data_IF_221178337859
#
_entry.id   IF_221178337859
#
_cell.length_a   1.000
_cell.length_b   1.000
_cell.length_c   1.000
_cell.angle_alpha   90.00
_cell.angle_beta   90.00
_cell.angle_gamma   90.00
#
_symmetry.space_group_name_H-M   'P 1'
#
loop_
_entity.id
_entity.type
_entity.pdbx_description
1 polymer ?
#
# COMPACT_ATOMS: atom_id res chain seq x y z
N UNK A 1 17.19 -19.04 -9.03
CA UNK A 1 17.11 -18.62 -8.19
C UNK A 1 16.61 -18.37 -8.57
N UNK A 2 16.48 -18.47 -8.04
CA UNK A 2 15.37 -18.07 -8.10
C UNK A 2 15.33 -17.47 -8.17
N UNK A 3 15.27 -17.22 -8.70
CA UNK A 3 14.74 -16.77 -8.46
C UNK A 3 14.12 -16.53 -8.17
N UNK A 4 14.33 -16.71 -9.37
CA UNK A 4 13.37 -16.56 -8.87
C UNK A 4 12.78 -15.45 -8.31
N UNK A 5 12.79 -15.78 -7.53
CA UNK A 5 12.32 -15.15 -6.79
C UNK A 5 12.02 -14.20 -7.03
N UNK A 6 10.46 -14.13 -6.92
CA UNK A 6 9.86 -12.28 -6.88
C UNK A 6 9.97 -11.72 -5.43
N UNK A 7 9.93 -10.59 -6.14
CA UNK A 7 10.63 -9.51 -4.62
C UNK A 7 9.22 -9.26 -4.35
N UNK A 8 9.30 -8.70 -3.22
CA UNK A 8 8.11 -8.12 -2.51
C UNK A 8 8.13 -6.54 -1.71
N UNK A 9 7.33 -5.68 -1.52
CA UNK A 9 7.71 -4.10 -1.00
C UNK A 9 6.60 -4.46 0.43
N UNK A 10 7.19 -4.34 1.39
CA UNK A 10 6.95 -3.95 2.99
C UNK A 10 5.70 -2.89 2.97
N UNK A 11 4.33 -3.62 3.32
CA UNK A 11 3.49 -2.36 3.24
C UNK A 11 3.20 -2.47 4.49
N UNK A 12 3.06 -0.92 5.29
CA UNK A 12 2.88 -0.86 6.37
C UNK A 12 1.38 0.43 6.43
N UNK A 13 0.31 0.10 6.96
CA UNK A 13 -0.94 1.34 6.84
C UNK A 13 -1.13 1.65 8.36
N UNK A 14 -0.27 3.03 9.02
CA UNK A 14 -1.16 3.19 10.05
C UNK A 14 -1.39 4.50 10.20
N UNK A 15 -2.66 4.26 10.80
CA UNK A 15 -3.27 5.49 11.54
C UNK A 15 -2.78 6.34 12.98
N UNK A 16 -3.90 7.15 13.58
CA UNK A 16 -3.52 7.09 14.81
C UNK A 16 -3.50 6.51 15.79
N UNK A 17 -4.76 5.38 15.73
CA UNK A 17 -4.89 4.36 16.34
C UNK A 17 -4.26 3.07 16.74
N UNK A 18 -3.78 2.75 15.59
CA UNK A 18 -3.09 1.39 15.40
C UNK A 18 -2.28 1.50 14.51
N UNK A 19 -1.57 0.66 13.85
CA UNK A 19 -0.77 -0.35 12.89
C UNK A 19 -1.65 -1.05 12.66
N UNK A 20 -2.39 -0.17 11.14
CA UNK A 20 -3.73 -1.15 10.54
C UNK A 20 -2.69 -2.77 9.62
N UNK A 21 -2.07 -2.71 9.27
CA UNK A 21 -1.50 -3.46 8.50
C UNK A 21 -0.18 -3.25 8.26
N UNK A 22 0.87 -4.39 8.45
CA UNK A 22 2.23 -4.24 7.78
C UNK A 22 2.39 -5.83 7.41
N UNK A 23 2.48 -5.53 6.51
CA UNK A 23 2.74 -7.73 5.61
C UNK A 23 3.81 -6.97 4.74
N UNK A 24 4.58 -7.65 4.17
CA UNK A 24 5.33 -8.16 2.92
C UNK A 24 4.05 -8.69 1.66
N UNK A 25 3.72 -7.77 0.55
CA UNK A 25 2.95 -8.09 -0.33
C UNK A 25 3.73 -7.78 -1.96
N UNK A 26 2.98 -8.86 -2.61
CA UNK A 26 3.65 -8.45 -4.22
C UNK A 26 3.07 -6.82 -4.95
N UNK A 27 2.11 -6.47 -4.56
CA UNK A 27 1.88 -5.18 -5.06
C UNK A 27 1.03 -4.64 -4.38
N UNK A 28 0.37 -3.28 -4.55
CA UNK A 28 -0.86 -2.91 -3.83
C UNK A 28 -1.11 -1.39 -5.05
N UNK A 29 -2.43 -0.76 -5.16
CA UNK A 29 -2.85 0.27 -5.25
C UNK A 29 -3.16 0.96 -4.55
N UNK A 30 -2.58 2.14 -4.59
CA UNK A 30 -3.72 3.17 -3.30
C UNK A 30 -4.23 4.23 -4.24
N UNK A 31 -5.08 4.62 -3.55
CA UNK A 31 -5.98 5.89 -3.68
C UNK A 31 -5.28 7.23 -3.66
N UNK A 32 -4.43 7.88 -4.84
CA UNK A 32 -4.22 9.05 -5.02
C UNK A 32 -4.70 10.38 -5.41
N UNK A 33 -4.45 11.36 -5.05
CA UNK A 33 -5.01 12.89 -5.63
C UNK A 33 -5.08 12.74 -7.37
N UNK A 34 -3.71 12.14 -7.53
CA UNK A 34 -3.62 12.29 -9.11
C UNK A 34 -4.23 10.76 -9.96
N UNK A 35 -5.28 10.20 -9.12
CA UNK A 35 -5.48 9.11 -9.62
C UNK A 35 -4.70 7.42 -8.50
N UNK A 36 -4.69 6.25 -9.44
CA UNK A 36 -4.68 5.45 -9.05
C UNK A 36 -3.03 5.45 -9.26
N UNK A 37 -2.17 4.59 -8.02
CA UNK A 37 -1.11 4.56 -8.68
C UNK A 37 -0.50 2.95 -7.94
N UNK A 38 -0.26 2.28 -8.71
CA UNK A 38 0.36 0.76 -8.58
C UNK A 38 1.88 0.43 -7.77
N UNK A 39 2.30 -0.19 -7.05
CA UNK A 39 3.34 0.18 -6.52
C UNK A 39 3.78 -1.72 -6.33
N UNK A 40 4.80 -1.40 -7.00
CA UNK A 40 5.51 -3.04 -6.80
C UNK A 40 6.60 -2.85 -6.35
N UNK A 41 8.14 -3.92 -6.06
CA UNK A 41 9.41 -3.59 -5.40
C UNK A 41 9.86 -3.39 -7.02
N UNK A 42 10.74 -2.34 -6.46
CA UNK A 42 11.87 -1.51 -7.33
C UNK A 42 11.14 -0.22 -7.51
N UNK A 43 10.20 0.08 -7.14
CA UNK A 43 9.39 1.57 -7.27
C UNK A 43 10.29 2.76 -7.56
N UNK A 44 9.94 3.97 -7.92
CA UNK A 44 11.00 4.57 -7.76
C UNK A 44 10.76 5.78 -6.47
N UNK A 45 11.71 6.48 -5.27
CA UNK A 45 10.86 6.93 -4.52
C UNK A 45 10.20 8.22 -4.79
N UNK A 46 8.52 8.07 -4.16
CA UNK A 46 7.89 8.94 -4.46
C UNK A 46 6.86 9.62 -3.29
N UNK A 47 6.55 10.83 -2.92
CA UNK A 47 5.84 10.90 -1.77
C UNK A 47 4.28 11.78 -2.17
N UNK A 48 3.36 10.70 -2.26
CA UNK A 48 2.08 11.45 -2.89
C UNK A 48 0.98 11.41 -1.87
N UNK A 49 0.39 12.67 -2.02
CA UNK A 49 -1.01 12.75 -1.04
C UNK A 49 -1.95 11.36 -1.93
N UNK A 50 -2.83 11.10 -0.49
CA UNK A 50 -3.92 10.29 -0.96
C UNK A 50 -5.01 11.31 -0.86
N UNK A 51 -6.12 10.21 -1.75
CA UNK A 51 -7.51 10.35 -1.83
C UNK A 51 -8.33 9.29 -1.15
N UNK A 52 -9.25 9.80 -0.33
CA UNK A 52 -10.34 8.85 0.60
C UNK A 52 -10.55 7.49 -0.52
N UNK A 53 -10.38 6.44 -0.67
CA UNK A 53 -10.88 5.40 -1.60
C UNK A 53 -10.21 3.87 -0.92
N UNK A 54 -10.50 3.01 -2.40
CA UNK A 54 -9.80 1.97 -1.78
C UNK A 54 -8.77 1.51 -2.27
N UNK A 55 -7.92 1.04 -1.11
CA UNK A 55 -6.50 0.26 -1.60
C UNK A 55 -7.24 -0.91 -1.90
N UNK A 56 -5.94 -1.36 -2.78
CA UNK A 56 -5.77 -3.14 -3.33
C UNK A 56 -4.84 -3.46 -2.85
N UNK A 57 -4.37 -4.72 -2.18
CA UNK A 57 -3.32 -5.44 -1.72
C UNK A 57 -3.30 -6.79 -2.54
N UNK A 58 -2.45 -6.99 -3.32
CA UNK A 58 -2.41 -8.39 -4.05
C UNK A 58 -0.83 -9.42 -3.33
N UNK A 59 -1.50 -10.33 -2.73
CA UNK A 59 0.01 -11.12 -2.06
C UNK A 59 -0.36 -12.49 -3.00
N UNK A 60 0.25 -13.53 -3.48
CA UNK A 60 0.46 -14.24 -4.28
C UNK A 60 -0.95 -14.19 -5.26
N UNK A 61 -1.69 -15.13 -4.47
CA UNK A 61 -3.11 -15.33 -5.53
C UNK A 61 -4.57 -14.76 -5.17
N UNK A 62 -4.08 -13.92 -3.61
CA UNK A 62 -5.04 -13.18 -3.01
C UNK A 62 -5.19 -11.79 -3.55
N UNK A 63 -6.33 -11.33 -3.56
CA UNK A 63 -6.54 -9.62 -3.17
C UNK A 63 -7.36 -9.33 -2.51
N UNK A 64 -7.02 -8.74 -1.51
CA UNK A 64 -7.73 -7.78 -0.28
C UNK A 64 -7.63 -6.26 -0.63
N UNK A 65 -9.07 -5.76 0.07
CA UNK A 65 -9.32 -4.41 -0.25
C UNK A 65 -9.43 -3.69 1.06
N UNK A 66 -9.06 -2.86 1.00
CA UNK A 66 -9.44 -1.82 2.31
C UNK A 66 -9.84 -0.26 2.31
N UNK A 67 -10.34 0.39 2.81
CA UNK A 67 -10.64 1.60 2.56
C UNK A 67 -10.10 2.67 3.50
N UNK A 68 -9.55 3.43 2.92
CA UNK A 68 -8.48 4.64 3.42
C UNK A 68 -9.39 5.98 3.26
N UNK A 69 -9.10 6.82 4.31
CA UNK A 69 -9.19 7.82 4.24
C UNK A 69 -8.19 8.72 3.60
N UNK A 70 -8.32 10.35 3.57
CA UNK A 70 -7.06 11.10 3.37
C UNK A 70 -5.70 10.66 4.32
N UNK A 71 -4.36 11.19 3.37
CA UNK A 71 -3.48 11.01 4.31
C UNK A 71 -2.56 11.36 3.50
N UNK A 72 -1.15 10.33 3.01
CA UNK A 72 -0.21 10.48 2.44
C UNK A 72 0.60 8.85 2.32
N UNK A 73 1.43 8.84 1.44
CA UNK A 73 2.17 7.48 1.47
C UNK A 73 4.14 8.15 0.81
N UNK A 74 4.72 7.63 1.37
CA UNK A 74 5.67 7.25 1.59
C UNK A 74 6.42 6.39 0.59
N UNK A 75 6.67 6.21 -0.69
CA UNK A 75 7.34 4.99 -1.06
C UNK A 75 8.69 4.79 -1.49
N UNK A 76 9.40 3.80 -1.02
CA UNK A 76 10.73 3.57 -1.41
C UNK A 76 10.85 2.68 -2.85
N UNK A 77 11.88 1.43 -3.01
CA UNK A 77 12.36 0.77 -3.67
C UNK A 77 11.50 -0.44 -2.91
N UNK A 78 11.79 -0.47 -1.77
CA UNK A 78 11.17 -1.53 -0.89
C UNK A 78 10.07 -1.81 0.25
N UNK A 79 9.36 -0.49 0.05
CA UNK A 79 8.92 0.10 1.10
C UNK A 79 7.60 0.80 0.22
N UNK A 80 6.18 0.74 1.32
CA UNK A 80 5.12 1.53 1.01
C UNK A 80 4.77 2.08 2.55
N UNK A 81 4.72 3.24 2.71
CA UNK A 81 4.52 3.41 3.66
C UNK A 81 3.12 4.51 3.88
N UNK A 82 1.95 3.99 4.28
CA UNK A 82 0.47 4.34 4.19
C UNK A 82 0.30 4.98 5.47
N UNK A 83 0.07 6.58 5.90
CA UNK A 83 -0.30 7.27 6.99
C UNK A 83 -1.47 8.08 6.64
N UNK A 84 -2.66 7.56 7.44
CA UNK A 84 -4.30 8.04 7.42
C UNK A 84 -4.84 8.19 8.76
N UNK A 85 -5.58 8.93 8.15
CA UNK A 85 -6.64 8.97 9.38
C UNK A 85 -7.72 7.97 10.08
N UNK A 86 -7.97 7.16 8.97
CA UNK A 86 -8.88 6.39 9.12
C UNK A 86 -9.03 4.80 8.07
N UNK A 87 -8.55 4.14 8.46
CA UNK A 87 -8.62 2.42 7.53
C UNK A 87 -9.16 1.13 8.73
N UNK A 88 -10.22 1.01 6.84
CA UNK A 88 -11.07 -0.01 7.35
C UNK A 88 -11.36 -1.50 6.23
N UNK A 89 -10.96 -2.56 7.13
CA UNK A 89 -11.64 -3.48 6.08
C UNK A 89 -12.98 -3.76 5.89
N UNK A 90 -13.49 -3.56 4.52
CA UNK A 90 -15.40 -3.64 4.31
C UNK A 90 -15.68 -5.20 4.54
N UNK A 91 -17.14 -4.88 4.83
CA UNK A 91 -17.44 -6.23 5.28
C UNK A 91 -17.70 -7.77 4.07
#
# INVERSE_FOLDING_TARGET
>A
MAESEHKRVTLIIVTPYKNFFEEKVDSVVIPSLSGEIGIMAGHSPLVVALSPGICSIRTDSDVRHCVLSEGYAEIGQYLCLVICNAAEWPE
#
